data_IF_078933912176
#
_entry.id   IF_078933912176
#
_cell.length_a   1.000
_cell.length_b   1.000
_cell.length_c   1.000
_cell.angle_alpha   90.00
_cell.angle_beta   90.00
_cell.angle_gamma   90.00
#
_symmetry.space_group_name_H-M   'P 1'
#
loop_
_entity.id
_entity.type
_entity.pdbx_description
1 polymer ?
#
# COMPACT_ATOMS: atom_id res chain seq x y z
N UNK A 1 88.55 -39.22 -48.97
CA UNK A 1 88.62 -39.35 -49.90
C UNK A 1 87.16 -38.78 -50.61
N UNK A 2 87.92 -37.68 -51.93
CA UNK A 2 87.13 -37.64 -52.86
C UNK A 2 85.73 -37.61 -53.80
N UNK A 3 84.96 -36.37 -53.48
CA UNK A 3 85.00 -35.71 -54.56
C UNK A 3 83.54 -36.37 -55.80
N UNK A 4 82.53 -35.47 -56.09
CA UNK A 4 82.36 -34.85 -57.68
C UNK A 4 81.12 -34.59 -57.56
N UNK A 5 80.47 -33.19 -57.49
CA UNK A 5 80.02 -32.52 -58.88
C UNK A 5 78.64 -32.96 -59.78
N UNK A 6 77.83 -32.16 -59.62
CA UNK A 6 76.66 -31.13 -60.48
C UNK A 6 76.77 -31.28 -61.40
N UNK A 7 75.71 -31.52 -62.75
CA UNK A 7 75.13 -30.17 -61.97
C UNK A 7 73.28 -30.31 -62.71
N UNK A 8 72.84 -29.03 -62.11
CA UNK A 8 71.87 -28.28 -63.12
C UNK A 8 70.79 -28.66 -64.37
N UNK A 9 69.28 -28.86 -64.12
CA UNK A 9 68.66 -27.71 -64.76
C UNK A 9 67.63 -27.07 -64.32
N UNK A 10 67.69 -25.98 -64.63
CA UNK A 10 66.44 -24.84 -64.20
C UNK A 10 65.34 -25.05 -65.51
N UNK A 11 64.22 -24.92 -64.99
CA UNK A 11 63.06 -24.67 -65.46
C UNK A 11 61.84 -24.13 -64.87
N UNK A 12 61.58 -23.46 -65.04
CA UNK A 12 60.75 -22.25 -64.59
C UNK A 12 59.67 -22.74 -64.95
N UNK A 13 58.39 -23.17 -63.85
CA UNK A 13 57.20 -22.92 -64.18
C UNK A 13 56.63 -22.41 -63.47
N UNK A 14 56.22 -20.88 -63.89
CA UNK A 14 55.19 -20.14 -63.46
C UNK A 14 54.06 -20.89 -63.12
N UNK A 15 53.30 -21.22 -62.42
CA UNK A 15 52.12 -21.37 -61.94
C UNK A 15 51.47 -20.46 -61.28
N UNK A 16 50.55 -19.62 -61.72
CA UNK A 16 50.24 -18.72 -61.01
C UNK A 16 49.06 -18.91 -59.71
N UNK A 17 49.27 -19.25 -58.66
CA UNK A 17 48.28 -19.71 -57.80
C UNK A 17 47.54 -18.51 -57.73
N UNK A 18 46.76 -18.62 -57.95
CA UNK A 18 45.07 -17.47 -57.69
C UNK A 18 44.80 -17.86 -56.34
N UNK A 19 45.43 -17.60 -55.79
CA UNK A 19 44.87 -17.28 -54.17
C UNK A 19 43.28 -16.49 -54.06
N UNK A 20 42.50 -17.86 -54.68
CA UNK A 20 41.37 -17.42 -53.89
C UNK A 20 41.11 -17.93 -52.61
N UNK A 21 41.40 -16.74 -51.49
CA UNK A 21 40.87 -17.27 -50.16
C UNK A 21 39.44 -17.14 -50.59
N UNK A 22 38.82 -17.83 -50.93
CA UNK A 22 37.40 -18.48 -50.73
C UNK A 22 36.96 -18.94 -49.18
N UNK A 23 36.49 -17.64 -48.59
CA UNK A 23 36.14 -16.97 -47.33
C UNK A 23 34.93 -18.08 -47.07
N UNK A 24 34.87 -19.10 -46.44
CA UNK A 24 34.00 -20.59 -45.82
C UNK A 24 33.36 -19.30 -45.26
N UNK A 25 32.15 -19.16 -46.56
CA UNK A 25 30.41 -18.36 -45.48
C UNK A 25 30.40 -19.30 -44.92
N UNK A 26 29.64 -19.25 -43.62
CA UNK A 26 28.90 -20.65 -42.78
C UNK A 26 27.43 -20.86 -43.55
N UNK A 27 27.22 -22.15 -43.22
CA UNK A 27 25.60 -22.19 -44.06
C UNK A 27 24.79 -21.38 -42.83
N UNK A 28 25.20 -20.82 -41.84
CA UNK A 28 23.74 -20.09 -41.30
C UNK A 28 24.64 -18.81 -41.18
N UNK A 29 24.83 -18.44 -42.34
CA UNK A 29 25.63 -16.97 -42.15
C UNK A 29 24.54 -15.65 -41.89
N UNK A 30 23.30 -16.02 -42.66
CA UNK A 30 21.98 -14.56 -42.40
C UNK A 30 21.10 -14.57 -41.09
N UNK A 31 21.83 -15.67 -40.72
CA UNK A 31 20.79 -16.20 -38.94
C UNK A 31 21.38 -15.41 -38.17
N UNK A 32 20.85 -14.98 -37.23
CA UNK A 32 20.91 -14.20 -35.66
C UNK A 32 19.82 -14.11 -34.53
N UNK A 33 19.43 -15.73 -34.51
CA UNK A 33 18.69 -16.19 -33.29
C UNK A 33 19.10 -16.57 -32.29
N UNK A 34 18.57 -16.18 -31.55
CA UNK A 34 18.98 -16.76 -29.58
C UNK A 34 18.09 -18.17 -29.56
N UNK A 35 18.65 -18.83 -29.85
CA UNK A 35 18.03 -20.61 -29.48
C UNK A 35 17.81 -20.89 -28.00
N UNK A 36 18.19 -20.51 -27.24
CA UNK A 36 18.38 -20.88 -25.58
C UNK A 36 18.88 -20.10 -24.93
N UNK A 37 17.88 -19.99 -23.94
CA UNK A 37 18.84 -18.99 -22.01
C UNK A 37 18.23 -19.83 -21.34
N UNK A 38 19.26 -19.98 -20.81
CA UNK A 38 19.13 -20.83 -19.49
C UNK A 38 20.14 -20.16 -17.92
N UNK A 39 19.16 -19.80 -17.13
CA UNK A 39 19.84 -19.06 -15.82
C UNK A 39 20.07 -20.16 -14.62
N UNK A 40 21.01 -20.05 -13.85
CA UNK A 40 21.68 -21.15 -12.84
C UNK A 40 21.41 -20.38 -11.38
N UNK A 41 20.76 -20.92 -10.93
CA UNK A 41 21.03 -19.98 -9.07
C UNK A 41 20.50 -21.18 -8.33
N UNK A 42 21.79 -21.11 -7.37
CA UNK A 42 21.81 -21.82 -6.33
C UNK A 42 21.28 -23.64 -6.43
N UNK A 43 22.13 -24.04 -7.61
CA UNK A 43 22.36 -25.35 -8.57
C UNK A 43 20.86 -25.78 -9.17
N UNK A 44 19.91 -24.46 -8.84
CA UNK A 44 18.76 -24.86 -10.13
C UNK A 44 18.57 -24.00 -11.32
N UNK A 45 18.14 -24.64 -12.36
CA UNK A 45 18.27 -24.40 -13.58
C UNK A 45 16.70 -23.51 -14.02
N UNK A 46 17.03 -22.28 -14.85
CA UNK A 46 15.68 -21.62 -15.03
C UNK A 46 15.42 -21.25 -16.85
N UNK A 47 14.64 -21.92 -17.53
CA UNK A 47 15.01 -21.90 -18.95
C UNK A 47 14.07 -20.60 -19.11
N UNK A 48 14.56 -20.03 -20.55
CA UNK A 48 13.98 -18.79 -20.91
C UNK A 48 12.82 -19.16 -21.87
N UNK A 49 11.82 -18.54 -22.15
CA UNK A 49 10.71 -17.94 -23.01
C UNK A 49 11.54 -17.16 -24.06
N UNK A 50 11.18 -17.87 -25.27
CA UNK A 50 11.69 -16.92 -26.12
C UNK A 50 10.35 -16.66 -27.12
N UNK A 51 9.88 -15.33 -27.13
CA UNK A 51 8.88 -14.85 -28.04
C UNK A 51 8.84 -13.52 -28.55
N UNK A 52 8.68 -13.70 -29.69
CA UNK A 52 8.78 -12.20 -30.23
C UNK A 52 10.05 -11.36 -30.39
N UNK A 53 11.19 -11.77 -30.15
CA UNK A 53 12.19 -11.32 -29.87
C UNK A 53 12.71 -10.56 -28.16
N UNK A 54 11.82 -11.23 -27.26
CA UNK A 54 11.84 -11.07 -25.66
C UNK A 54 11.98 -12.41 -25.23
N UNK A 55 13.54 -12.20 -24.74
CA UNK A 55 14.28 -13.18 -23.42
C UNK A 55 13.61 -13.02 -21.93
N UNK A 56 12.35 -14.01 -21.52
CA UNK A 56 12.14 -13.96 -20.46
C UNK A 56 12.04 -15.13 -19.56
N UNK A 57 12.47 -14.72 -18.56
CA UNK A 57 13.23 -15.97 -17.56
C UNK A 57 12.37 -15.65 -16.13
N UNK A 58 11.64 -16.83 -16.14
CA UNK A 58 10.60 -16.87 -14.70
C UNK A 58 11.19 -17.45 -13.54
N UNK A 59 11.66 -16.81 -12.42
CA UNK A 59 11.80 -17.43 -11.20
C UNK A 59 11.35 -17.02 -10.05
N UNK A 60 11.13 -17.91 -9.26
CA UNK A 60 10.19 -17.31 -7.81
C UNK A 60 10.62 -16.65 -7.25
N UNK A 61 9.59 -15.94 -6.77
CA UNK A 61 10.02 -14.15 -6.02
C UNK A 61 11.13 -14.60 -5.27
N UNK A 62 11.37 -15.79 -4.47
CA UNK A 62 12.49 -15.53 -2.77
C UNK A 62 13.70 -15.32 -3.54
N UNK A 63 13.99 -16.17 -5.36
CA UNK A 63 15.19 -16.48 -5.62
C UNK A 63 15.89 -15.08 -5.92
N UNK A 64 17.17 -15.03 -5.01
CA UNK A 64 18.17 -13.58 -5.49
C UNK A 64 19.19 -14.33 -6.72
N UNK A 65 19.04 -13.25 -7.68
CA UNK A 65 19.81 -13.38 -8.67
C UNK A 65 21.43 -12.68 -7.89
N UNK A 66 21.67 -12.30 -7.62
CA UNK A 66 23.32 -11.80 -7.35
C UNK A 66 24.51 -12.87 -7.89
N UNK A 67 24.08 -14.38 -7.85
CA UNK A 67 24.79 -14.77 -8.28
C UNK A 67 24.68 -15.67 -9.10
N UNK A 68 23.47 -15.19 -10.45
CA UNK A 68 22.87 -15.87 -11.31
C UNK A 68 23.95 -16.29 -12.45
N UNK A 69 24.69 -17.31 -13.10
CA UNK A 69 25.27 -17.91 -14.00
C UNK A 69 23.83 -17.69 -15.26
N UNK A 70 24.37 -17.12 -16.47
CA UNK A 70 23.35 -17.24 -17.24
C UNK A 70 24.49 -17.90 -18.41
N UNK A 71 23.75 -18.80 -19.39
CA UNK A 71 24.11 -19.32 -20.38
C UNK A 71 23.35 -19.19 -21.97
N UNK A 72 23.86 -18.41 -22.76
CA UNK A 72 22.99 -17.78 -23.86
C UNK A 72 23.69 -18.57 -25.05
N UNK A 73 22.67 -19.57 -26.36
CA UNK A 73 22.74 -20.42 -26.79
C UNK A 73 22.12 -19.54 -27.90
N UNK A 74 23.17 -19.40 -28.90
CA UNK A 74 21.95 -18.36 -30.43
C UNK A 74 23.04 -18.76 -31.41
N UNK A 75 23.13 -18.41 -32.49
CA UNK A 75 23.42 -18.90 -33.80
C UNK A 75 24.91 -18.76 -34.25
N UNK A 76 25.55 -19.90 -34.29
CA UNK A 76 27.00 -20.23 -34.13
C UNK A 76 28.10 -18.86 -35.11
N UNK A 77 27.82 -18.60 -36.27
CA UNK A 77 28.36 -17.48 -36.62
C UNK A 77 28.01 -16.21 -36.27
N UNK A 78 27.15 -16.19 -35.16
CA UNK A 78 26.40 -15.00 -35.37
C UNK A 78 27.19 -14.25 -34.10
N UNK A 79 27.62 -13.13 -33.64
CA UNK A 79 28.10 -11.95 -32.75
C UNK A 79 26.97 -11.83 -31.68
N UNK A 80 27.05 -11.67 -30.08
CA UNK A 80 25.74 -10.96 -29.56
C UNK A 80 26.38 -9.32 -28.88
N UNK A 81 26.28 -8.98 -28.37
CA UNK A 81 26.08 -7.38 -27.94
C UNK A 81 25.42 -6.84 -27.14
N UNK A 82 25.31 -6.62 -25.55
CA UNK A 82 26.50 -7.44 -24.94
C UNK A 82 27.35 -9.10 -24.63
N UNK A 83 28.27 -8.97 -25.02
CA UNK A 83 28.81 -10.47 -24.36
C UNK A 83 28.06 -10.96 -22.82
N UNK A 84 27.53 -11.70 -23.22
CA UNK A 84 26.54 -12.35 -21.69
C UNK A 84 27.55 -12.42 -20.63
N UNK A 85 28.68 -13.35 -20.84
CA UNK A 85 29.89 -13.46 -20.15
C UNK A 85 30.18 -12.65 -19.03
N UNK A 86 29.88 -11.34 -19.68
CA UNK A 86 30.72 -10.00 -19.16
C UNK A 86 29.40 -9.47 -18.29
N UNK A 87 28.22 -9.95 -18.37
CA UNK A 87 27.08 -9.72 -17.62
C UNK A 87 27.21 -9.71 -15.72
N UNK A 88 27.18 -9.27 -14.96
CA UNK A 88 27.43 -9.36 -13.55
C UNK A 88 25.92 -9.48 -12.92
N UNK A 89 25.23 -8.46 -13.14
CA UNK A 89 23.72 -7.98 -12.96
C UNK A 89 22.71 -8.60 -14.01
N UNK A 90 21.62 -9.57 -13.51
CA UNK A 90 20.86 -10.04 -14.12
C UNK A 90 19.59 -9.93 -13.30
N UNK A 91 19.09 -8.70 -12.77
CA UNK A 91 18.27 -7.88 -12.35
C UNK A 91 17.24 -7.00 -13.20
N UNK A 92 18.26 -6.37 -13.96
CA UNK A 92 17.88 -5.42 -14.52
C UNK A 92 17.16 -5.70 -16.17
N UNK A 93 16.83 -5.32 -17.04
CA UNK A 93 16.64 -5.41 -18.25
C UNK A 93 17.17 -4.50 -18.95
N UNK A 94 17.34 -5.29 -20.21
CA UNK A 94 18.78 -5.20 -21.18
C UNK A 94 18.05 -5.30 -22.55
N UNK A 95 19.22 -4.85 -23.48
CA UNK A 95 18.99 -5.57 -24.82
C UNK A 95 20.11 -6.33 -25.10
N UNK A 96 20.04 -7.27 -25.91
CA UNK A 96 20.98 -8.11 -26.55
C UNK A 96 20.80 -7.85 -28.39
N UNK A 97 21.71 -7.69 -28.60
CA UNK A 97 21.86 -7.55 -30.43
C UNK A 97 22.80 -8.45 -31.21
N UNK A 98 22.03 -9.55 -31.65
CA UNK A 98 22.89 -10.83 -31.89
C UNK A 98 22.97 -10.21 -33.56
N UNK A 99 23.92 -9.96 -34.49
CA UNK A 99 24.21 -9.98 -35.72
C UNK A 99 24.88 -11.20 -35.96
N UNK A 100 24.30 -11.37 -37.92
CA UNK A 100 24.62 -12.44 -38.36
C UNK A 100 26.24 -12.36 -39.06
N UNK A 101 26.50 -13.24 -39.59
CA UNK A 101 27.92 -12.95 -40.08
C UNK A 101 28.00 -12.29 -41.54
N UNK A 102 26.86 -12.39 -42.03
CA UNK A 102 26.42 -11.14 -42.99
C UNK A 102 25.68 -9.65 -42.82
N UNK A 103 26.11 -9.61 -41.17
CA UNK A 103 25.80 -7.88 -41.13
C UNK A 103 24.45 -8.16 -40.37
N UNK A 104 23.39 -8.86 -41.00
CA UNK A 104 22.08 -8.75 -40.06
C UNK A 104 22.16 -8.79 -38.82
N UNK A 105 21.39 -7.66 -38.50
CA UNK A 105 21.18 -7.59 -36.61
C UNK A 105 19.70 -7.79 -36.16
N UNK A 106 19.55 -8.50 -35.40
CA UNK A 106 18.22 -8.64 -34.75
C UNK A 106 18.61 -8.45 -32.86
N UNK A 107 17.80 -7.43 -32.25
CA UNK A 107 17.80 -7.02 -31.22
C UNK A 107 16.37 -8.24 -30.04
N UNK A 108 17.05 -8.65 -28.76
CA UNK A 108 16.24 -9.44 -28.18
C UNK A 108 16.41 -8.25 -26.69
N UNK A 109 14.97 -8.17 -25.68
CA UNK A 109 14.86 -7.33 -25.14
C UNK A 109 14.87 -9.05 -23.93
N UNK A 110 16.11 -8.62 -22.91
CA UNK A 110 15.94 -9.50 -21.98
C UNK A 110 15.16 -9.24 -20.74
N UNK A 111 14.48 -9.45 -19.96
CA UNK A 111 14.00 -9.53 -18.69
C UNK A 111 13.38 -10.89 -17.74
N UNK A 112 13.58 -10.46 -16.48
CA UNK A 112 13.40 -11.31 -15.25
C UNK A 112 11.71 -11.41 -15.07
N UNK A 113 10.89 -12.12 -14.90
CA UNK A 113 9.60 -12.04 -14.45
C UNK A 113 9.79 -13.13 -12.75
N UNK A 114 9.72 -12.42 -11.82
CA UNK A 114 9.23 -12.96 -10.39
C UNK A 114 8.09 -13.88 -10.35
N UNK A 115 8.03 -15.32 -10.24
CA UNK A 115 6.74 -15.76 -9.96
C UNK A 115 6.23 -15.54 -8.79
N UNK A 116 4.79 -15.62 -8.64
CA UNK A 116 4.68 -15.48 -6.74
C UNK A 116 3.95 -17.43 -6.47
N UNK A 117 4.59 -17.36 -5.07
CA UNK A 117 4.11 -18.66 -4.23
C UNK A 117 3.02 -18.45 -3.99
N UNK A 118 1.64 -19.03 -4.35
CA UNK A 118 0.08 -18.86 -3.77
C UNK A 118 0.09 -19.52 -2.83
N UNK A 119 -1.02 -19.61 -1.87
CA UNK A 119 -1.29 -20.49 -0.98
C UNK A 119 -3.24 -20.71 -1.45
N UNK A 120 -3.66 -22.18 -1.31
CA UNK A 120 -4.68 -22.47 -1.85
C UNK A 120 -6.25 -21.97 -0.77
N UNK A 121 -6.07 -20.63 -0.64
CA UNK A 121 -7.10 -20.27 -0.07
C UNK A 121 -6.65 -19.47 1.09
N UNK A 122 -7.72 -19.73 2.23
CA UNK A 122 -7.52 -18.96 4.08
C UNK A 122 -6.35 -19.53 4.15
N UNK A 123 -5.77 -18.96 5.33
CA UNK A 123 -4.52 -18.80 6.05
C UNK A 123 -4.76 -18.78 7.59
N UNK A 124 -5.13 -19.64 8.07
CA UNK A 124 -4.80 -19.29 9.41
C UNK A 124 -3.46 -19.54 10.50
N UNK A 125 -3.33 -18.99 11.20
CA UNK A 125 -2.05 -18.95 12.34
C UNK A 125 -2.16 -18.52 13.33
N UNK A 126 -2.60 -19.50 14.56
CA UNK A 126 -2.91 -19.84 15.68
C UNK A 126 -1.81 -19.80 16.53
N UNK A 127 -0.43 -20.64 16.18
CA UNK A 127 0.13 -20.85 17.08
C UNK A 127 1.56 -20.44 16.38
N UNK A 128 2.66 -19.95 16.90
CA UNK A 128 3.95 -19.49 16.85
C UNK A 128 4.24 -20.33 15.77
N UNK A 129 4.22 -22.39 16.26
CA UNK A 129 4.71 -22.73 15.37
C UNK A 129 3.78 -22.98 13.90
N UNK A 130 2.67 -22.72 13.59
CA UNK A 130 2.12 -22.32 12.29
C UNK A 130 2.79 -21.34 11.79
N UNK A 131 3.06 -19.83 12.05
CA UNK A 131 3.94 -18.95 11.93
C UNK A 131 5.35 -19.45 11.40
N UNK A 132 5.53 -20.31 11.86
CA UNK A 132 7.01 -20.82 11.42
C UNK A 132 6.93 -21.81 10.14
N UNK A 133 6.01 -22.60 10.74
CA UNK A 133 5.71 -23.58 9.51
C UNK A 133 5.57 -22.74 7.92
N UNK A 134 4.47 -22.02 8.27
CA UNK A 134 4.24 -21.32 6.61
C UNK A 134 5.49 -20.11 6.51
N UNK A 135 6.26 -20.20 6.73
CA UNK A 135 7.39 -19.09 6.72
C UNK A 135 8.44 -19.68 6.01
N UNK A 136 8.10 -21.15 5.93
CA UNK A 136 8.89 -22.51 5.10
C UNK A 136 8.66 -22.05 3.73
N UNK A 137 7.02 -22.29 3.57
CA UNK A 137 6.39 -22.13 2.09
C UNK A 137 7.02 -21.10 1.57
N UNK A 138 7.64 -19.87 1.86
CA UNK A 138 7.97 -18.93 1.27
C UNK A 138 6.78 -18.30 0.51
N UNK A 139 5.48 -18.33 1.10
CA UNK A 139 4.30 -18.06 -0.42
C UNK A 139 4.38 -16.21 -0.10
N UNK A 140 4.01 -15.85 -1.10
CA UNK A 140 4.05 -14.35 -1.38
C UNK A 140 2.79 -13.75 -1.35
N UNK A 141 2.07 -14.88 -2.31
CA UNK A 141 0.20 -14.13 -2.42
C UNK A 141 -0.80 -15.10 -1.00
N UNK A 142 -1.55 -15.30 -0.77
CA UNK A 142 -2.24 -15.60 0.38
C UNK A 142 -3.43 -15.55 -0.71
N UNK A 143 -4.22 -16.24 -1.28
CA UNK A 143 -5.25 -16.45 -2.14
C UNK A 143 -7.10 -16.48 -1.14
N UNK A 144 -6.99 -16.16 0.17
CA UNK A 144 -7.94 -15.37 1.25
C UNK A 144 -7.67 -15.33 1.99
N UNK A 145 -7.79 -15.00 3.16
CA UNK A 145 -7.95 -14.13 4.23
C UNK A 145 -6.62 -14.79 5.09
N UNK A 146 -5.81 -14.11 5.30
CA UNK A 146 -4.57 -13.81 6.63
C UNK A 146 -5.17 -13.99 7.40
N UNK A 147 -5.38 -14.95 8.65
CA UNK A 147 -5.87 -14.49 10.18
C UNK A 147 -4.65 -15.05 10.77
N UNK A 148 -4.67 -14.26 11.51
CA UNK A 148 -3.08 -14.53 12.98
C UNK A 148 -4.28 -14.27 14.36
N UNK A 149 -3.53 -15.07 15.21
CA UNK A 149 -4.00 -15.50 16.26
C UNK A 149 -5.52 -16.14 16.14
N UNK A 150 -6.21 -16.01 17.96
CA UNK A 150 -7.53 -16.89 17.97
C UNK A 150 -8.20 -15.82 18.81
N UNK A 151 -9.66 -15.77 18.97
CA UNK A 151 -10.33 -15.45 20.34
C UNK A 151 -10.54 -15.81 21.10
N UNK A 152 -10.19 -17.34 21.16
CA UNK A 152 -10.36 -18.82 22.32
C UNK A 152 -9.96 -17.98 23.57
N UNK A 153 -10.24 -18.42 24.62
CA UNK A 153 -10.18 -17.47 26.13
C UNK A 153 -8.51 -18.25 26.51
N UNK A 154 -7.98 -19.53 25.66
CA UNK A 154 -6.98 -19.64 26.48
C UNK A 154 -6.26 -20.44 24.73
N UNK A 155 -6.18 -19.32 24.31
CA UNK A 155 -5.75 -19.72 22.98
C UNK A 155 -3.67 -19.35 23.68
N UNK A 156 -2.93 -19.85 22.37
CA UNK A 156 -1.45 -19.75 22.64
C UNK A 156 -1.50 -18.01 22.23
N UNK A 157 -0.30 -17.34 22.57
CA UNK A 157 -0.05 -16.03 22.63
C UNK A 157 1.00 -15.49 21.44
N UNK A 158 0.71 -15.53 20.25
CA UNK A 158 1.60 -14.88 19.09
C UNK A 158 2.18 -14.01 19.41
N UNK A 159 3.58 -13.67 19.35
CA UNK A 159 4.54 -12.44 19.70
C UNK A 159 5.21 -12.14 18.94
N UNK A 160 5.49 -12.68 17.65
CA UNK A 160 6.44 -12.68 16.22
C UNK A 160 5.98 -12.78 15.33
N UNK A 161 5.68 -11.99 14.30
CA UNK A 161 5.47 -12.55 12.97
C UNK A 161 6.59 -11.99 12.02
N UNK A 162 7.37 -11.80 12.54
CA UNK A 162 8.44 -11.44 11.34
C UNK A 162 9.11 -12.42 10.21
N UNK A 163 8.63 -13.63 10.57
CA UNK A 163 9.21 -14.52 9.76
C UNK A 163 8.20 -14.40 8.47
N UNK A 164 6.86 -13.56 8.35
CA UNK A 164 6.06 -13.75 7.13
C UNK A 164 6.38 -12.23 5.63
N UNK A 165 7.32 -12.19 6.37
CA UNK A 165 8.00 -11.05 5.22
C UNK A 165 7.78 -11.49 3.45
N UNK A 166 8.12 -12.92 3.57
CA UNK A 166 7.98 -12.84 2.16
C UNK A 166 6.73 -12.76 1.22
N UNK A 167 5.59 -12.08 2.07
CA UNK A 167 4.00 -11.84 1.69
C UNK A 167 3.85 -10.70 1.47
N UNK A 168 3.45 -10.84 0.17
CA UNK A 168 3.07 -9.23 -0.53
C UNK A 168 1.83 -9.03 -1.36
N UNK A 169 1.22 -10.33 -1.01
CA UNK A 169 -0.40 -9.91 -0.97
C UNK A 169 -1.28 -11.06 -0.36
N UNK A 170 -2.40 -10.11 -0.03
CA UNK A 170 -3.56 -11.31 0.69
C UNK A 170 -4.64 -10.66 -0.43
N UNK A 171 -5.23 -11.65 -0.73
CA UNK A 171 -6.65 -10.63 -1.52
C UNK A 171 -7.53 -10.78 -1.18
N UNK A 172 -7.91 -11.61 -0.22
CA UNK A 172 -9.11 -11.28 1.30
C UNK A 172 -8.13 -10.37 2.27
N UNK A 173 -9.09 -10.81 3.54
CA UNK A 173 -8.58 -9.84 4.80
C UNK A 173 -7.81 -10.16 5.21
N UNK A 174 -6.89 -8.86 5.94
CA UNK A 174 -5.71 -9.67 7.08
C UNK A 174 -6.69 -9.45 8.27
N UNK A 175 -6.58 -10.41 9.18
CA UNK A 175 -7.38 -10.43 10.10
C UNK A 175 -6.61 -11.11 11.21
N UNK A 176 -6.17 -9.59 12.41
CA UNK A 176 -5.40 -9.79 13.81
C UNK A 176 -6.71 -10.12 14.50
N UNK A 177 -6.66 -11.35 15.75
CA UNK A 177 -7.20 -11.94 16.75
C UNK A 177 -6.57 -11.73 18.12
N UNK A 178 -7.25 -11.61 18.84
CA UNK A 178 -7.07 -11.21 20.37
C UNK A 178 -5.69 -12.09 21.07
N UNK A 179 -5.64 -13.52 20.75
CA UNK A 179 -4.21 -13.45 20.93
C UNK A 179 -2.75 -13.26 20.33
N UNK A 180 -3.26 -12.65 19.16
CA UNK A 180 -2.08 -11.84 19.02
C UNK A 180 -1.12 -10.91 19.84
N UNK A 181 0.15 -11.42 20.25
CA UNK A 181 1.02 -10.34 20.99
C UNK A 181 1.70 -9.36 21.07
N UNK A 182 1.82 -9.58 20.35
CA UNK A 182 3.28 -8.72 18.96
C UNK A 182 3.01 -7.24 19.56
N UNK A 183 3.81 -6.13 19.54
CA UNK A 183 4.32 -4.91 19.86
C UNK A 183 3.70 -4.47 18.36
N UNK A 184 3.99 -4.76 17.34
CA UNK A 184 3.77 -4.03 15.58
C UNK A 184 3.46 -5.24 14.67
N UNK A 185 3.33 -5.20 13.75
CA UNK A 185 2.79 -5.90 12.39
C UNK A 185 4.01 -6.54 11.90
N UNK A 186 5.08 -5.99 12.54
CA UNK A 186 6.47 -6.12 11.50
C UNK A 186 6.37 -8.12 10.92
N UNK A 187 6.75 -8.13 9.60
CA UNK A 187 6.09 -9.44 8.77
C UNK A 187 5.57 -9.32 7.48
N UNK A 188 4.18 -8.09 8.29
CA UNK A 188 3.34 -7.53 7.41
C UNK A 188 3.78 -6.62 6.12
N UNK A 189 5.29 -5.87 6.53
CA UNK A 189 5.55 -4.69 5.97
C UNK A 189 5.83 -4.69 4.56
N UNK A 190 5.85 -6.16 3.85
CA UNK A 190 6.20 -6.05 2.38
C UNK A 190 4.78 -6.14 1.55
N UNK A 191 3.84 -6.39 2.14
CA UNK A 191 2.63 -6.02 1.45
C UNK A 191 2.14 -5.29 0.86
N UNK A 192 1.52 -5.10 -0.18
CA UNK A 192 1.77 -3.92 -1.04
C UNK A 192 0.18 -3.83 -1.78
N UNK A 193 -0.82 -5.11 -1.44
CA UNK A 193 -1.95 -4.81 -1.66
C UNK A 193 -2.81 -5.78 -0.72
N UNK A 194 -4.21 -5.23 -0.10
CA UNK A 194 -5.02 -6.45 0.28
C UNK A 194 -6.49 -6.39 0.61
N UNK A 195 -7.48 -7.21 0.48
CA UNK A 195 -8.94 -7.02 0.35
C UNK A 195 -9.10 -6.18 1.43
N UNK A 196 -8.48 -5.98 2.69
CA UNK A 196 -9.13 -5.44 3.50
C UNK A 196 -7.81 -5.51 5.39
N UNK A 197 -8.14 -5.01 5.99
CA UNK A 197 -7.09 -4.97 7.37
C UNK A 197 -8.47 -5.09 8.56
N UNK A 198 -8.46 -5.96 9.58
CA UNK A 198 -9.69 -6.25 10.57
C UNK A 198 -8.58 -6.81 11.74
N UNK A 199 -8.31 -5.33 13.17
CA UNK A 199 -7.46 -5.80 14.36
C UNK A 199 -8.43 -5.37 15.68
N UNK A 200 -8.97 -6.63 15.97
CA UNK A 200 -9.72 -7.35 17.18
C UNK A 200 -11.19 -7.15 16.65
N UNK A 201 -12.18 -6.91 17.33
CA UNK A 201 -13.87 -6.66 17.30
C UNK A 201 -14.30 -6.36 18.09
N UNK A 202 -15.58 -6.01 17.39
CA UNK A 202 -16.43 -5.40 18.67
C UNK A 202 -17.27 -6.19 19.60
N UNK A 203 -17.59 -7.64 19.39
CA UNK A 203 -18.37 -8.53 20.01
C UNK A 203 -17.14 -9.08 21.02
N UNK A 204 -15.63 -9.24 21.35
CA UNK A 204 -15.27 -9.41 21.90
C UNK A 204 -14.28 -8.58 22.81
N UNK A 205 -14.66 -8.16 24.30
CA UNK A 205 -13.52 -6.79 24.46
C UNK A 205 -12.23 -7.26 24.33
N UNK A 206 -11.31 -6.51 23.10
CA UNK A 206 -10.10 -6.44 23.07
C UNK A 206 -9.24 -6.48 24.32
N UNK A 207 -9.18 -7.54 25.18
CA UNK A 207 -8.43 -7.52 26.67
C UNK A 207 -7.16 -7.75 25.95
N UNK A 208 -6.37 -7.27 25.99
CA UNK A 208 -4.60 -6.74 26.09
C UNK A 208 -3.77 -7.94 25.17
N UNK A 209 -3.62 -6.62 24.15
CA UNK A 209 -2.91 -7.34 23.14
C UNK A 209 -1.27 -6.04 22.92
N UNK A 210 -0.79 -6.90 23.05
CA UNK A 210 0.56 -5.62 23.28
C UNK A 210 0.61 -4.85 22.00
N UNK A 211 0.21 -4.90 21.14
CA UNK A 211 0.03 -4.37 19.82
C UNK A 211 -0.28 -2.81 19.99
N UNK A 212 0.68 -2.13 19.81
CA UNK A 212 0.89 -0.45 20.15
C UNK A 212 0.99 0.09 18.60
N UNK A 213 1.56 -0.32 17.76
CA UNK A 213 1.64 -0.12 16.59
C UNK A 213 0.72 -0.93 15.61
N UNK A 214 0.27 -0.01 14.43
CA UNK A 214 -0.53 -0.73 13.17
C UNK A 214 0.18 0.15 12.07
N UNK A 215 1.51 -0.50 11.44
CA UNK A 215 2.31 0.00 10.48
C UNK A 215 2.30 -1.05 9.44
N UNK A 216 2.20 -0.80 8.33
CA UNK A 216 2.74 -1.46 6.82
C UNK A 216 2.96 -0.30 5.58
N UNK A 217 4.59 -0.91 5.91
CA UNK A 217 4.92 0.12 5.13
C UNK A 217 4.83 0.33 3.58
N UNK A 218 4.35 -1.05 2.76
CA UNK A 218 4.58 -1.60 1.32
C UNK A 218 3.08 -1.10 1.01
N UNK A 219 2.09 -1.08 1.94
CA UNK A 219 0.82 -1.08 1.41
C UNK A 219 0.20 0.45 0.58
N UNK A 220 -0.29 -0.36 -0.47
CA UNK A 220 -0.85 0.90 -1.20
C UNK A 220 -1.94 1.35 -1.39
N UNK A 221 -2.57 0.00 -1.68
CA UNK A 221 -4.17 -0.56 -1.97
C UNK A 221 -4.92 -0.93 -1.20
N UNK A 222 -6.18 -1.12 -0.63
CA UNK A 222 -7.36 -1.88 0.06
C UNK A 222 -8.37 -1.85 -0.74
N UNK A 223 -8.53 -3.06 -1.30
CA UNK A 223 -10.45 -3.13 -1.48
C UNK A 223 -10.84 -3.38 -1.16
N UNK A 224 -11.12 -3.11 0.11
CA UNK A 224 -12.16 -3.58 1.41
C UNK A 224 -12.30 -2.75 2.37
N UNK A 225 -12.31 -2.81 3.72
CA UNK A 225 -12.36 -2.14 4.63
C UNK A 225 -10.77 -2.16 5.48
N UNK A 226 -10.63 -0.92 6.52
CA UNK A 226 -9.83 -1.22 7.88
C UNK A 226 -10.69 -0.90 8.89
N UNK A 227 -10.81 -2.05 10.14
CA UNK A 227 -11.77 -1.86 11.21
C UNK A 227 -10.74 -2.19 12.08
N UNK A 228 -10.66 -1.26 13.06
CA UNK A 228 -9.88 -1.31 13.91
C UNK A 228 -10.27 -0.91 15.09
N UNK A 229 -10.82 -2.14 16.39
CA UNK A 229 -11.09 -2.20 17.41
C UNK A 229 -10.07 -2.59 18.36
N UNK A 230 -9.23 -1.72 19.02
CA UNK A 230 -8.31 -2.18 20.55
C UNK A 230 -7.75 -1.00 21.27
N UNK A 231 -7.97 -1.04 21.91
CA UNK A 231 -8.04 0.22 23.28
C UNK A 231 -6.22 0.33 23.52
N UNK A 232 -5.17 -0.78 23.29
CA UNK A 232 -3.64 -0.36 23.14
C UNK A 232 -2.99 0.50 22.44
N UNK A 233 -3.48 0.10 21.12
CA UNK A 233 -3.00 1.19 20.20
C UNK A 233 -2.75 2.36 19.88
N UNK A 234 -1.75 2.91 19.68
CA UNK A 234 -1.04 4.36 20.48
C UNK A 234 -0.72 4.89 19.06
N UNK A 235 -0.44 4.24 17.69
CA UNK A 235 0.21 4.40 16.82
C UNK A 235 0.06 3.78 15.44
N UNK A 236 -0.60 4.96 14.52
CA UNK A 236 -1.26 3.92 13.15
C UNK A 236 -0.38 4.88 12.04
N UNK A 237 0.47 4.03 11.32
CA UNK A 237 1.30 4.90 10.14
C UNK A 237 0.56 3.80 8.91
N UNK A 238 0.48 4.63 7.91
CA UNK A 238 0.66 4.04 6.40
C UNK A 238 1.00 4.56 5.19
N UNK A 239 2.21 4.54 5.24
CA UNK A 239 3.11 5.43 4.44
C UNK A 239 2.77 5.62 2.77
N UNK A 240 2.69 4.14 2.28
CA UNK A 240 2.41 4.49 0.66
C UNK A 240 0.34 4.59 0.48
N UNK A 241 -0.45 4.49 1.25
CA UNK A 241 -1.89 3.60 1.32
C UNK A 241 -2.63 5.25 0.85
N UNK A 242 -2.57 4.77 -0.38
CA UNK A 242 -3.17 5.86 -1.41
C UNK A 242 -5.07 5.86 -1.71
N UNK A 243 -5.30 4.63 -1.71
CA UNK A 243 -7.00 4.44 -2.04
C UNK A 243 -7.28 3.53 -0.74
N UNK A 244 -8.42 3.50 -0.34
CA UNK A 244 -9.45 2.36 0.34
C UNK A 244 -10.67 2.56 0.11
N UNK A 245 -11.09 1.54 -0.80
CA UNK A 245 -12.49 0.86 -1.76
C UNK A 245 -13.55 1.13 -0.57
N UNK A 246 -13.28 0.47 0.41
CA UNK A 246 -14.19 0.15 1.63
C UNK A 246 -14.23 1.47 2.53
N UNK A 247 -14.77 1.13 3.70
CA UNK A 247 -15.07 1.85 4.86
C UNK A 247 -13.52 1.79 5.72
N UNK A 248 -13.57 2.70 6.48
CA UNK A 248 -12.19 3.02 8.02
C UNK A 248 -13.08 3.30 8.70
N UNK A 249 -12.98 2.42 9.76
CA UNK A 249 -13.31 2.65 11.44
C UNK A 249 -12.14 2.20 11.85
N UNK A 250 -11.16 3.47 13.08
CA UNK A 250 -11.03 3.20 14.01
C UNK A 250 -11.69 3.36 15.50
N UNK A 251 -11.65 2.70 16.47
CA UNK A 251 -12.04 2.73 17.47
C UNK A 251 -10.46 2.22 18.54
N UNK A 252 -9.91 3.65 19.15
CA UNK A 252 -8.65 3.02 19.42
C UNK A 252 -8.31 4.43 20.30
N UNK A 253 -9.32 4.23 21.46
CA UNK A 253 -9.33 5.41 22.47
C UNK A 253 -7.91 5.54 23.11
N UNK A 254 -6.72 4.94 22.60
CA UNK A 254 -5.00 5.43 23.22
C UNK A 254 -4.43 6.11 22.31
N UNK A 255 -4.98 5.99 20.80
CA UNK A 255 -4.55 6.50 19.85
C UNK A 255 -3.77 8.03 19.69
N UNK A 256 -2.32 7.86 20.05
CA UNK A 256 -1.50 9.44 19.95
C UNK A 256 -1.67 9.81 18.82
N UNK A 257 -1.43 9.09 17.53
CA UNK A 257 -0.72 9.14 16.50
C UNK A 257 -1.39 8.50 15.19
N UNK A 258 -1.73 9.20 14.07
CA UNK A 258 -2.79 8.77 12.97
C UNK A 258 -2.27 9.01 11.79
N UNK A 259 -1.25 8.64 10.73
CA UNK A 259 -0.77 8.92 9.71
C UNK A 259 -1.29 8.42 8.59
N UNK A 260 -1.73 9.13 7.45
CA UNK A 260 -1.90 8.51 6.47
C UNK A 260 -1.55 9.76 4.96
N UNK A 261 -0.23 9.74 5.16
CA UNK A 261 0.09 10.76 4.33
C UNK A 261 -0.07 10.76 2.55
N UNK A 262 -0.35 9.74 2.50
CA UNK A 262 -0.74 10.21 0.96
C UNK A 262 -1.81 9.69 0.12
N UNK A 263 -2.90 9.46 1.67
CA UNK A 263 -4.27 9.13 1.07
C UNK A 263 -5.31 9.91 0.10
N UNK A 264 -5.79 9.53 -0.36
CA UNK A 264 -6.57 10.64 -1.41
C UNK A 264 -8.01 10.18 -1.19
N UNK A 265 -8.08 9.22 -0.90
CA UNK A 265 -9.56 8.30 -1.30
C UNK A 265 -9.94 7.40 -0.30
N UNK A 266 -11.61 7.70 0.40
CA UNK A 266 -11.96 6.51 1.17
C UNK A 266 -13.56 6.39 0.29
N UNK A 267 -13.26 5.21 -0.16
CA UNK A 267 -14.68 5.09 -1.03
C UNK A 267 -16.14 4.96 -0.28
N UNK A 268 -16.03 4.65 1.00
CA UNK A 268 -17.57 4.29 1.51
C UNK A 268 -17.18 5.50 3.24
N UNK A 269 -17.46 5.25 4.50
CA UNK A 269 -17.53 5.83 5.82
C UNK A 269 -15.44 5.64 6.06
N UNK A 270 -15.76 6.79 6.76
CA UNK A 270 -14.25 7.21 7.48
C UNK A 270 -14.68 7.50 9.17
N UNK A 271 -14.98 7.14 9.80
CA UNK A 271 -14.86 6.82 11.05
C UNK A 271 -13.54 6.83 11.85
N UNK A 272 -13.42 7.73 12.84
CA UNK A 272 -12.43 7.65 13.27
C UNK A 272 -12.99 8.10 15.40
N UNK A 273 -12.72 7.07 15.84
CA UNK A 273 -13.88 6.86 17.54
C UNK A 273 -12.56 6.97 18.73
N UNK A 274 -12.88 7.58 19.69
CA UNK A 274 -12.15 6.87 21.09
C UNK A 274 -13.00 6.92 22.36
N UNK A 275 -13.59 5.49 21.92
CA UNK A 275 -14.28 5.05 22.89
C UNK A 275 -13.75 4.00 23.94
N UNK A 276 -13.68 4.06 25.31
CA UNK A 276 -13.05 3.49 26.07
C UNK A 276 -13.92 2.43 26.35
N UNK A 277 -13.60 1.11 27.19
CA UNK A 277 -14.53 -0.45 27.23
C UNK A 277 -16.14 -0.12 28.39
N UNK A 278 -16.00 1.49 28.85
CA UNK A 278 -16.80 1.78 29.44
C UNK A 278 -17.93 2.71 28.45
N UNK A 279 -17.44 2.65 27.30
CA UNK A 279 -18.40 3.47 26.17
C UNK A 279 -18.43 4.94 26.24
N UNK A 280 -17.13 5.45 27.31
CA UNK A 280 -16.79 6.83 27.23
C UNK A 280 -15.95 7.00 26.46
N UNK A 281 -16.04 8.74 26.34
CA UNK A 281 -15.10 9.07 25.54
C UNK A 281 -13.56 9.77 25.47
N UNK A 282 -12.70 8.52 25.46
CA UNK A 282 -11.41 8.46 25.90
C UNK A 282 -10.17 8.82 25.26
N UNK A 283 -10.43 9.34 23.56
CA UNK A 283 -9.19 9.65 22.66
C UNK A 283 -8.43 10.24 23.20
N UNK A 284 -6.83 10.11 23.30
CA UNK A 284 -5.58 10.93 23.23
C UNK A 284 -5.53 11.58 22.27
N UNK A 285 -5.30 11.53 21.07
CA UNK A 285 -4.92 12.39 19.78
C UNK A 285 -5.35 13.60 20.21
N UNK A 286 -4.35 14.54 19.74
CA UNK A 286 -5.01 16.54 19.92
C UNK A 286 -4.33 16.79 18.77
N UNK A 287 -3.85 16.25 17.35
CA UNK A 287 -4.10 16.41 16.10
C UNK A 287 -4.73 15.32 15.52
N UNK A 288 -5.71 15.53 14.05
CA UNK A 288 -6.13 14.65 13.31
C UNK A 288 -5.72 15.56 12.49
N UNK A 289 -4.75 14.94 11.22
CA UNK A 289 -4.70 15.37 9.77
C UNK A 289 -4.68 13.89 8.76
N UNK A 290 -5.38 14.42 7.65
CA UNK A 290 -5.30 13.74 6.41
C UNK A 290 -4.96 14.64 5.23
N UNK A 291 -3.62 15.05 5.21
CA UNK A 291 -3.64 15.81 4.07
C UNK A 291 -3.38 15.69 2.71
N UNK A 292 -3.50 14.80 2.29
CA UNK A 292 -3.77 14.64 0.65
C UNK A 292 -5.14 13.91 0.30
N UNK A 293 -6.34 14.05 1.78
CA UNK A 293 -7.32 13.38 1.25
C UNK A 293 -8.04 14.16 0.77
N UNK A 294 -8.76 13.66 -0.66
CA UNK A 294 -9.59 14.19 -1.46
C UNK A 294 -11.42 14.38 -1.10
N UNK A 295 -11.44 12.90 -1.10
CA UNK A 295 -13.21 12.33 -0.61
C UNK A 295 -12.77 11.87 -0.03
N UNK A 296 -14.30 11.46 1.11
CA UNK A 296 -14.81 10.25 1.23
C UNK A 296 -16.19 9.93 0.38
N UNK A 297 -16.46 8.71 -0.11
CA UNK A 297 -17.97 8.17 -0.50
C UNK A 297 -18.78 8.43 0.13
N UNK A 298 -18.45 8.19 1.66
CA UNK A 298 -19.67 7.81 2.63
C UNK A 298 -19.45 9.13 3.64
N UNK A 299 -19.88 9.22 5.06
CA UNK A 299 -19.57 9.92 5.87
C UNK A 299 -18.74 10.12 6.67
N UNK A 300 -17.54 11.57 6.81
CA UNK A 300 -16.60 11.50 7.44
C UNK A 300 -16.98 11.83 9.21
N UNK A 301 -16.61 11.21 9.82
CA UNK A 301 -17.32 11.14 11.63
C UNK A 301 -15.83 11.30 11.92
N UNK A 302 -15.85 11.45 12.99
CA UNK A 302 -14.72 12.02 14.08
C UNK A 302 -15.49 12.41 15.82
N UNK A 303 -15.87 11.01 16.37
CA UNK A 303 -16.20 11.11 17.75
C UNK A 303 -15.58 11.04 18.52
N UNK A 304 -15.72 11.16 19.87
CA UNK A 304 -15.02 10.91 21.46
C UNK A 304 -13.61 10.99 21.09
N UNK A 305 -13.04 11.58 20.71
CA UNK A 305 -11.85 11.72 20.68
C UNK A 305 -11.76 13.13 21.91
N UNK A 306 -11.27 12.83 23.44
CA UNK A 306 -11.85 13.86 24.64
C UNK A 306 -10.57 15.04 24.40
N UNK A 307 -9.44 14.53 24.02
CA UNK A 307 -7.86 15.53 23.87
C UNK A 307 -7.82 16.02 22.63
N UNK A 308 -8.79 15.92 21.57
CA UNK A 308 -8.44 16.91 20.27
C UNK A 308 -8.71 18.09 20.16
N UNK A 309 -7.72 18.87 19.98
CA UNK A 309 -7.69 20.19 19.67
C UNK A 309 -7.56 20.89 18.39
N UNK A 310 -7.51 19.85 17.20
CA UNK A 310 -7.25 20.62 15.87
C UNK A 310 -7.59 19.10 14.97
N UNK A 311 -8.54 19.32 13.74
CA UNK A 311 -8.88 18.69 12.10
C UNK A 311 -7.85 19.75 11.29
N UNK A 312 -7.78 18.32 10.48
CA UNK A 312 -7.51 19.44 9.28
C UNK A 312 -7.39 18.50 8.27
N UNK A 313 -8.34 18.72 7.33
CA UNK A 313 -8.96 18.40 6.11
C UNK A 313 -8.47 18.80 4.96
N UNK A 314 -7.25 18.97 4.51
CA UNK A 314 -6.99 20.86 3.71
C UNK A 314 -7.26 20.35 2.39
N UNK A 315 -7.41 19.15 1.92
CA UNK A 315 -7.83 19.14 0.60
C UNK A 315 -9.12 18.37 -0.10
N UNK A 316 -9.82 18.53 1.11
CA UNK A 316 -11.11 17.44 1.02
C UNK A 316 -12.35 18.37 0.28
N UNK A 317 -12.28 17.75 -0.61
CA UNK A 317 -13.43 18.37 -1.88
C UNK A 317 -14.67 17.95 -2.10
N UNK A 318 -15.23 16.71 -1.51
CA UNK A 318 -16.11 15.78 -1.42
C UNK A 318 -16.44 14.88 -0.28
N UNK A 319 -17.58 14.84 0.36
CA UNK A 319 -17.73 13.83 0.97
C UNK A 319 -19.12 13.49 1.48
N UNK A 320 -19.60 12.18 1.63
CA UNK A 320 -21.52 11.61 1.78
C UNK A 320 -22.00 12.56 2.80
N UNK A 321 -20.87 13.20 3.78
CA UNK A 321 -21.54 13.42 4.90
C UNK A 321 -19.97 14.10 5.89
N UNK A 322 -20.48 15.06 6.99
CA UNK A 322 -19.85 15.39 7.60
C UNK A 322 -20.34 15.31 9.22
N UNK A 323 -19.97 14.10 10.02
CA UNK A 323 -20.74 14.19 11.29
C UNK A 323 -19.04 13.80 12.15
N UNK A 324 -19.43 14.96 12.86
CA UNK A 324 -18.46 15.69 14.42
C UNK A 324 -19.19 15.82 15.36
N UNK A 325 -19.47 14.33 16.13
CA UNK A 325 -20.37 14.52 17.32
C UNK A 325 -19.65 13.99 18.47
N UNK A 326 -19.86 14.83 19.44
CA UNK A 326 -19.42 14.56 20.57
C UNK A 326 -18.01 15.37 20.52
N UNK A 327 -17.78 16.48 20.16
CA UNK A 327 -16.62 17.11 19.74
C UNK A 327 -16.06 17.61 20.97
N UNK A 328 -15.07 17.02 21.15
CA UNK A 328 -14.58 17.72 22.60
C UNK A 328 -14.44 19.34 23.10
N UNK A 329 -14.27 19.53 24.50
CA UNK A 329 -14.33 21.00 25.14
C UNK A 329 -12.95 21.63 24.01
N UNK A 330 -12.30 21.19 24.15
CA UNK A 330 -10.94 21.87 24.00
C UNK A 330 -10.60 21.91 22.19
N UNK A 331 -11.40 21.47 21.44
CA UNK A 331 -11.38 21.50 20.20
C UNK A 331 -11.26 23.33 19.35
N UNK A 332 -9.99 23.55 18.58
CA UNK A 332 -9.96 24.83 18.96
C UNK A 332 -10.03 24.75 17.76
N UNK A 333 -9.49 24.02 16.59
CA UNK A 333 -9.62 24.32 15.17
C UNK A 333 -10.16 23.00 13.99
N UNK A 334 -11.15 23.32 13.36
CA UNK A 334 -11.61 22.33 12.18
C UNK A 334 -11.25 23.70 10.84
N UNK A 335 -10.62 22.75 9.84
CA UNK A 335 -10.07 23.41 8.37
C UNK A 335 -10.74 22.62 7.23
N UNK A 336 -11.42 23.16 6.75
CA UNK A 336 -11.92 22.53 5.48
C UNK A 336 -11.48 23.39 4.87
N UNK A 337 -10.76 23.97 3.81
CA UNK A 337 -10.93 25.24 3.05
C UNK A 337 -11.20 24.77 1.36
N UNK A 338 -10.98 24.09 1.27
CA UNK A 338 -11.63 23.04 -0.23
C UNK A 338 -13.11 22.23 -0.29
N UNK A 339 -13.56 21.96 0.85
CA UNK A 339 -14.69 21.48 0.49
C UNK A 339 -15.96 22.50 -0.21
N UNK A 340 -16.09 21.11 -1.59
CA UNK A 340 -17.16 21.93 -2.38
C UNK A 340 -18.65 21.20 -2.31
N UNK A 341 -18.49 20.04 -1.69
CA UNK A 341 -19.97 19.23 -1.99
C UNK A 341 -19.93 18.49 -0.96
N UNK A 342 -21.17 18.54 0.04
CA UNK A 342 -21.44 16.98 0.96
C UNK A 342 -22.63 16.68 0.21
N UNK A 343 -23.05 14.98 0.09
CA UNK A 343 -24.00 14.61 -0.61
C UNK A 343 -24.72 14.43 0.54
N UNK A 344 -24.93 14.40 1.67
CA UNK A 344 -25.73 14.46 3.12
C UNK A 344 -25.47 15.32 3.89
N UNK A 345 -25.71 15.20 5.40
CA UNK A 345 -25.77 16.40 5.89
C UNK A 345 -24.34 16.58 7.05
N UNK A 346 -24.63 17.99 7.56
CA UNK A 346 -23.41 18.26 8.06
C UNK A 346 -23.60 18.63 9.01
N UNK A 347 -23.19 17.68 10.64
CA UNK A 347 -23.55 17.83 11.88
C UNK A 347 -22.49 17.87 12.69
N UNK A 348 -22.64 19.15 13.27
CA UNK A 348 -21.02 19.33 14.09
C UNK A 348 -22.25 19.71 15.59
N UNK A 349 -21.41 18.69 16.77
CA UNK A 349 -22.38 18.96 17.99
C UNK A 349 -21.21 18.97 19.35
N UNK A 350 -20.47 19.45 19.96
CA UNK A 350 -19.98 19.70 21.11
C UNK A 350 -20.52 18.95 22.30
N UNK A 351 -20.07 18.33 22.71
CA UNK A 351 -20.56 16.82 23.10
C UNK A 351 -21.49 17.36 24.88
N UNK A 352 -22.45 16.52 25.07
CA UNK A 352 -23.70 16.76 26.40
C UNK A 352 -23.39 15.45 26.93
N UNK A 353 -22.37 15.00 27.84
CA UNK A 353 -23.15 13.45 28.19
C UNK A 353 -23.33 14.25 29.58
N UNK A 354 -24.35 13.37 30.11
CA UNK A 354 -24.70 14.15 31.27
C UNK A 354 -24.18 12.98 32.16
N UNK A 355 -23.64 13.87 33.34
CA UNK A 355 -22.64 12.68 34.22
C UNK A 355 -23.93 11.85 35.05
N UNK A 356 -24.05 10.22 35.10
CA UNK A 356 -24.62 9.51 35.87
C UNK A 356 -25.52 10.07 37.29
N UNK A 357 -24.95 11.18 37.75
CA UNK A 357 -25.76 11.26 39.15
C UNK A 357 -24.72 12.65 39.48
N UNK A 358 -25.65 14.08 39.47
CA UNK A 358 -25.35 15.12 40.28
C UNK A 358 -25.97 16.25 39.30
N UNK A 359 -25.36 17.43 39.71
CA UNK A 359 -25.66 18.53 39.03
C UNK A 359 -25.61 18.52 37.58
N UNK A 360 -26.25 18.70 35.92
CA UNK A 360 -25.92 18.61 34.32
C UNK A 360 -25.37 19.69 34.74
N UNK A 361 -23.82 19.42 34.16
CA UNK A 361 -22.67 20.70 33.58
C UNK A 361 -23.30 20.37 32.18
N UNK A 362 -23.55 20.91 31.13
CA UNK A 362 -23.30 20.73 29.83
C UNK A 362 -21.85 21.12 29.54
N UNK A 363 -21.11 19.71 28.69
CA UNK A 363 -20.03 20.05 28.44
C UNK A 363 -19.61 21.09 26.56
N UNK A 364 -20.00 22.18 26.64
CA UNK A 364 -19.95 23.14 25.31
C UNK A 364 -18.49 23.06 24.91
N UNK A 365 -18.16 23.12 23.58
CA UNK A 365 -16.38 24.02 23.09
C UNK A 365 -16.87 25.10 23.06
N UNK A 366 -16.12 26.16 23.80
CA UNK A 366 -15.68 26.76 24.83
C UNK A 366 -14.52 28.11 24.09
N UNK A 367 -13.77 26.83 22.93
CA UNK A 367 -12.45 27.63 22.47
C UNK A 367 -12.49 27.50 20.78
N UNK A 368 -13.30 26.79 20.22
CA UNK A 368 -13.64 26.86 19.20
C UNK A 368 -14.47 28.60 18.45
N UNK A 369 -13.79 29.62 17.83
CA UNK A 369 -13.83 31.15 17.25
C UNK A 369 -14.40 30.66 16.25
N UNK A 370 -13.71 30.35 15.12
CA UNK A 370 -14.52 30.02 13.22
C UNK A 370 -13.69 28.36 12.93
N UNK A 371 -14.66 28.33 12.04
CA UNK A 371 -14.18 27.14 10.89
C UNK A 371 -13.67 27.62 10.27
N UNK A 372 -11.99 27.11 9.87
CA UNK A 372 -11.28 27.35 9.05
C UNK A 372 -11.44 26.98 7.34
N UNK A 373 -12.30 27.70 6.83
CA UNK A 373 -12.79 27.26 5.34
C UNK A 373 -13.98 27.28 5.38
N UNK A 374 -14.66 26.05 4.29
CA UNK A 374 -15.80 26.34 3.93
C UNK A 374 -17.00 26.89 2.86
N UNK A 375 -15.58 28.21 2.80
CA UNK A 375 -16.37 28.99 1.99
C UNK A 375 -16.06 29.06 0.68
N UNK A 376 -15.68 27.31 0.01
CA UNK A 376 -16.04 27.09 -0.95
C UNK A 376 -17.65 25.88 -1.20
N UNK A 377 -17.77 25.75 -0.34
CA UNK A 377 -19.33 24.90 -0.30
C UNK A 377 -20.22 25.55 -1.04
N UNK A 378 -20.74 24.98 -1.87
CA UNK A 378 -21.86 25.01 -3.17
C UNK A 378 -23.13 23.96 -2.96
N UNK A 379 -22.76 22.57 -2.32
CA UNK A 379 -23.73 21.72 -2.18
C UNK A 379 -23.91 21.12 -0.47
N UNK A 380 -24.91 21.04 -0.57
CA UNK A 380 -25.15 20.54 0.84
C UNK A 380 -26.95 19.18 0.45
N UNK A 381 -26.77 18.12 0.52
CA UNK A 381 -28.04 17.65 -0.10
C UNK A 381 -28.99 17.11 1.52
N UNK A 382 -28.23 17.38 2.71
CA UNK A 382 -29.09 16.90 3.69
C UNK A 382 -29.23 18.14 4.20
N UNK A 383 -29.04 18.27 6.01
CA UNK A 383 -29.51 19.11 6.87
C UNK A 383 -27.99 19.88 7.29
N UNK A 384 -27.60 20.91 7.67
CA UNK A 384 -26.42 21.46 8.52
C UNK A 384 -26.79 22.10 10.00
N UNK A 385 -26.52 20.94 11.12
CA UNK A 385 -26.41 21.14 11.94
C UNK A 385 -25.70 21.36 13.28
N UNK A 386 -25.69 22.69 13.76
CA UNK A 386 -24.73 23.03 14.60
C UNK A 386 -24.95 23.26 15.81
N UNK A 387 -24.17 22.56 16.72
CA UNK A 387 -24.72 22.58 18.34
C UNK A 387 -23.97 22.96 19.12
N UNK A 388 -23.42 23.23 20.31
CA UNK A 388 -22.80 23.96 22.05
C UNK A 388 -21.76 24.48 21.64
N UNK A 389 -21.74 25.07 20.64
CA UNK A 389 -19.96 25.90 20.14
C UNK A 389 -20.57 27.54 20.45
N UNK A 390 -20.44 27.63 22.08
CA UNK A 390 -20.52 28.53 22.72
C UNK A 390 -19.26 29.85 22.16
N UNK A 391 -18.77 29.74 21.76
CA UNK A 391 -17.82 30.31 21.80
C UNK A 391 -17.18 30.64 20.16
N UNK A 392 -18.18 30.39 19.33
CA UNK A 392 -18.21 30.31 17.65
C UNK A 392 -18.76 31.99 17.48
N UNK A 393 -17.77 32.55 17.05
CA UNK A 393 -17.97 34.10 16.26
C UNK A 393 -18.53 34.30 15.08
N UNK A 394 -18.59 33.45 13.98
CA UNK A 394 -18.27 33.33 12.69
C UNK A 394 -19.05 31.98 12.28
N UNK A 395 -19.78 31.89 11.46
CA UNK A 395 -20.11 30.55 10.45
C UNK A 395 -19.14 31.23 8.92
N UNK A 396 -18.97 30.30 8.79
CA UNK A 396 -18.19 30.21 7.29
C UNK A 396 -19.10 30.94 6.22
N UNK A 397 -19.06 31.81 5.17
CA UNK A 397 -19.73 32.31 3.72
C UNK A 397 -20.00 31.26 3.02
N UNK A 398 -21.91 31.10 3.70
CA UNK A 398 -22.74 29.75 2.99
C UNK A 398 -23.77 30.28 1.75
N UNK A 399 -22.78 31.77 1.63
CA UNK A 399 -23.59 32.57 0.54
C UNK A 399 -23.35 31.63 -1.03
N UNK A 400 -22.52 30.87 -1.55
CA UNK A 400 -22.35 30.45 -2.55
C UNK A 400 -23.16 28.91 -2.70
N UNK A 401 -23.98 28.60 -1.52
CA UNK A 401 -24.44 26.82 -1.61
C UNK A 401 -25.93 27.31 -2.77
N UNK A 402 -25.93 26.70 -3.20
CA UNK A 402 -27.07 26.81 -4.33
C UNK A 402 -27.75 25.41 -4.17
N UNK A 403 -27.38 24.52 -3.28
CA UNK A 403 -28.35 23.13 -3.05
C UNK A 403 -28.38 22.93 -1.80
N UNK A 404 -29.43 22.96 -1.15
CA UNK A 404 -29.70 23.06 0.32
C UNK A 404 -31.08 21.66 0.60
N UNK A 405 -30.58 20.68 1.25
CA UNK A 405 -31.77 19.51 1.10
C UNK A 405 -32.80 19.05 1.80
N UNK A 406 -32.39 20.28 3.07
CA UNK A 406 -33.57 20.95 4.05
C UNK A 406 -33.03 21.66 4.93
N UNK A 407 -34.25 22.43 5.50
CA UNK A 407 -33.64 23.87 6.58
C UNK A 407 -32.69 23.71 7.46
N UNK A 408 -31.93 24.99 7.49
CA UNK A 408 -30.89 24.67 8.44
C UNK A 408 -31.76 24.56 9.86
N UNK A 409 -31.27 23.65 10.98
CA UNK A 409 -32.01 23.57 11.68
C UNK A 409 -31.24 24.36 13.00
N UNK A 410 -32.63 24.86 13.42
CA UNK A 410 -31.69 26.13 14.98
C UNK A 410 -30.92 25.81 15.55
N UNK A 411 -29.16 26.07 15.74
CA UNK A 411 -28.92 26.14 16.89
C UNK A 411 -29.13 27.04 17.92
N UNK A 412 -28.50 26.29 18.60
CA UNK A 412 -28.87 27.05 20.33
C UNK A 412 -27.90 28.04 20.73
N UNK A 413 -27.76 28.92 20.24
CA UNK A 413 -26.76 29.81 20.81
C UNK A 413 -27.79 31.00 21.62
N UNK A 414 -26.82 30.85 22.71
CA UNK A 414 -27.52 32.29 23.35
C UNK A 414 -27.18 33.73 22.82
N UNK A 415 -28.28 34.23 22.12
CA UNK A 415 -28.55 35.71 21.43
C UNK A 415 -26.93 36.55 21.43
N UNK A 416 -26.93 36.27 20.11
CA UNK A 416 -26.42 37.43 18.97
C UNK A 416 -25.93 36.76 17.35
N UNK A 417 -25.56 35.85 17.54
CA UNK A 417 -25.24 35.13 15.75
C UNK A 417 -25.64 34.13 15.66
N UNK A 418 -27.54 34.24 14.72
CA UNK A 418 -28.01 33.82 14.23
C UNK A 418 -28.96 34.50 12.57
N UNK A 419 -28.07 35.15 11.89
CA UNK A 419 -28.62 35.42 10.55
C UNK A 419 -28.40 34.23 9.62
N UNK A 420 -29.81 34.39 9.36
CA UNK A 420 -30.37 32.80 8.52
C UNK A 420 -29.47 33.59 7.13
N UNK A 421 -29.25 32.93 6.30
CA UNK A 421 -29.47 32.42 4.91
C UNK A 421 -30.57 31.99 4.17
#
# INVERSE_FOLDING_TARGET
MKTYFLPMLLSLFFLGACDKNDEIVPEDADENFITSVVMTVDGKSYTADIADNTVTITVPYTVSLNNAEVEFKYTTSATIIPDPETVTDWNNERTFRVTSYNGNAREYAYKVVKSEIESDGDVELKTTEEVASFAESKTTVVKGNLIIGSDAEKAEKITDISALASLKEVTGNIVIRNSYNGADLTGLDNIVSAGGLQVGSTDVASKATELHMISMKALETLSGDISVYNDQVTYVLFEKLATIEGSVMFNAPSLQSFGFPVLTTVGQDLNIQGLNEENKAAGTIATLELPELTSVGGVLAVNNLAKLTSMNFLKLKETGGLNFHTVPVMLETINLPEIETVNGSIIMEANMEAPPTGSFVPQRNDVLLAFGGMDKLTTVKGQIKIKNFTALKQLPDWSKITTLGSKIGRASCRERVCQYV
#
